data_IF_686800259103
#
_entry.id   IF_686800259103
#
_cell.length_a   1.000
_cell.length_b   1.000
_cell.length_c   1.000
_cell.angle_alpha   90.00
_cell.angle_beta   90.00
_cell.angle_gamma   90.00
#
_symmetry.space_group_name_H-M   'P 1'
#
loop_
_entity.id
_entity.type
_entity.pdbx_description
1 polymer ?
#
# COMPACT_ATOMS: atom_id res chain seq x y z
N UNK A 1 10.02 2.91 10.04
CA UNK A 1 9.31 3.31 9.40
C UNK A 1 9.30 2.71 8.18
N UNK A 2 10.25 4.05 7.46
CA UNK A 2 10.46 3.83 5.65
C UNK A 2 10.83 2.41 5.40
N UNK A 3 11.71 1.92 6.28
CA UNK A 3 11.99 0.11 5.97
C UNK A 3 10.75 -0.55 5.42
N UNK A 4 9.83 -0.57 6.20
CA UNK A 4 8.53 -1.18 6.50
C UNK A 4 7.49 -1.37 5.33
N UNK A 5 7.74 -0.04 4.80
CA UNK A 5 6.53 0.61 3.44
C UNK A 5 7.47 0.06 2.17
N UNK A 6 9.13 0.26 2.24
CA UNK A 6 9.62 0.18 1.09
C UNK A 6 10.32 -1.51 1.06
N UNK A 7 10.38 -2.35 2.13
CA UNK A 7 11.22 -4.02 1.96
C UNK A 7 10.02 -5.03 1.93
N UNK A 8 9.82 -5.95 0.78
CA UNK A 8 9.18 -7.08 0.17
C UNK A 8 8.94 -7.57 1.54
N UNK A 9 9.91 -8.06 2.52
CA UNK A 9 10.20 -8.95 3.44
C UNK A 9 9.13 -7.89 4.43
N UNK A 10 9.01 -6.96 5.19
CA UNK A 10 8.10 -6.25 6.08
C UNK A 10 6.42 -7.14 5.02
N UNK A 11 6.61 -5.63 3.99
CA UNK A 11 5.05 -6.02 3.42
C UNK A 11 4.65 -7.40 3.37
N UNK A 12 4.83 -8.38 3.04
CA UNK A 12 4.26 -9.54 3.10
C UNK A 12 3.93 -9.77 4.47
N UNK A 13 4.34 -9.07 5.33
CA UNK A 13 3.76 -9.57 7.11
C UNK A 13 2.58 -8.86 7.25
N UNK A 14 1.73 -7.26 6.91
CA UNK A 14 0.79 -7.05 7.05
C UNK A 14 0.43 -6.73 6.30
N UNK A 15 0.53 -6.98 4.64
CA UNK A 15 -0.33 -6.58 3.14
C UNK A 15 -0.37 -7.82 2.53
N UNK A 16 -1.24 -8.60 3.82
CA UNK A 16 -2.27 -9.89 2.81
C UNK A 16 -1.34 -10.61 2.07
N UNK A 17 0.16 -10.62 2.32
CA UNK A 17 1.11 -11.50 1.93
C UNK A 17 1.61 -10.90 0.24
N UNK A 18 1.49 -9.30 0.29
CA UNK A 18 1.87 -8.42 -0.55
C UNK A 18 3.45 -7.99 -0.83
N UNK A 19 4.59 -8.48 -1.63
CA UNK A 19 5.45 -7.74 -1.69
C UNK A 19 5.46 -6.15 -2.71
N UNK A 20 5.85 -5.61 -2.14
CA UNK A 20 6.31 -4.37 -2.59
C UNK A 20 7.57 -4.26 -3.42
N UNK A 21 8.03 -3.74 -4.83
CA UNK A 21 8.77 -4.20 -5.03
C UNK A 21 9.27 -2.88 -6.11
N UNK A 22 9.95 -2.45 -6.18
CA UNK A 22 10.81 -1.03 -6.60
C UNK A 22 12.38 -0.85 -6.49
N UNK A 23 12.96 -0.19 -7.10
CA UNK A 23 14.12 0.59 -6.60
C UNK A 23 14.10 1.94 -5.73
N UNK A 24 12.72 2.71 -5.74
CA UNK A 24 12.45 3.27 -4.92
C UNK A 24 13.23 4.46 -5.10
N UNK A 25 13.40 5.15 -6.10
CA UNK A 25 13.87 6.38 -7.17
C UNK A 25 12.94 6.60 -8.21
N UNK A 26 12.31 8.30 -7.96
CA UNK A 26 11.54 9.04 -8.27
C UNK A 26 11.61 8.58 -9.76
N UNK A 27 11.00 7.93 -10.36
CA UNK A 27 10.66 7.72 -12.11
C UNK A 27 10.86 6.32 -11.97
N UNK A 28 11.18 5.75 -11.31
CA UNK A 28 11.04 3.78 -10.92
C UNK A 28 9.99 3.42 -10.92
N UNK A 29 9.78 2.54 -11.90
CA UNK A 29 8.93 1.43 -11.47
C UNK A 29 8.47 0.86 -10.45
N UNK A 30 7.19 0.62 -9.84
CA UNK A 30 6.41 -0.37 -8.48
C UNK A 30 5.82 -0.62 -9.18
N UNK A 31 5.51 -2.38 -7.74
CA UNK A 31 4.37 -2.92 -8.16
C UNK A 31 4.36 -3.33 -6.61
N UNK A 32 2.93 -4.54 -6.65
CA UNK A 32 2.42 -5.23 -5.70
C UNK A 32 2.67 -6.28 -6.27
N UNK A 33 3.12 -7.42 -5.54
CA UNK A 33 2.75 -8.78 -5.94
C UNK A 33 2.69 -9.19 -5.31
N UNK A 34 1.91 -10.71 -5.50
CA UNK A 34 0.83 -11.54 -4.39
C UNK A 34 0.94 -12.78 -5.01
N UNK A 35 1.01 -13.80 -4.40
CA UNK A 35 1.26 -15.22 -4.75
C UNK A 35 2.09 -14.82 -6.16
N UNK A 36 2.95 -14.33 -6.80
CA UNK A 36 3.48 -14.46 -8.11
C UNK A 36 2.57 -14.02 -8.95
N UNK A 37 1.87 -13.31 -8.91
CA UNK A 37 0.83 -12.10 -9.57
C UNK A 37 0.91 -10.97 -9.49
N UNK A 38 1.18 -10.08 -10.10
CA UNK A 38 1.19 -8.63 -10.22
C UNK A 38 -0.48 -7.89 -10.28
N UNK A 39 -0.15 -7.32 -8.84
CA UNK A 39 -1.79 -7.09 -8.74
C UNK A 39 -2.50 -5.19 -8.87
N UNK A 40 -1.58 -4.22 -8.66
CA UNK A 40 -1.12 -3.25 -8.92
C UNK A 40 0.21 -3.23 -9.29
N UNK A 41 0.44 -1.27 -10.20
CA UNK A 41 1.50 -1.37 -10.41
C UNK A 41 1.13 0.22 -10.46
N UNK A 42 2.67 0.82 -10.54
CA UNK A 42 2.50 2.59 -10.51
C UNK A 42 4.70 2.88 -10.90
N UNK A 43 4.13 4.02 -10.61
CA UNK A 43 6.08 4.97 -10.58
C UNK A 43 5.77 5.70 -9.42
N UNK A 44 7.14 5.80 -8.82
CA UNK A 44 7.66 6.62 -7.76
C UNK A 44 7.49 8.08 -8.20
N UNK A 45 6.78 8.63 -7.19
CA UNK A 45 6.59 10.31 -7.35
C UNK A 45 7.84 10.98 -6.70
N UNK A 46 7.44 10.54 -4.87
CA UNK A 46 8.23 10.74 -4.18
C UNK A 46 9.04 10.31 -3.25
N UNK A 47 10.02 10.26 -3.45
CA UNK A 47 11.31 9.39 -2.28
C UNK A 47 11.80 10.37 -2.01
N UNK A 48 11.47 10.53 -0.54
CA UNK A 48 12.38 11.49 0.78
C UNK A 48 12.26 10.63 2.25
N UNK A 49 13.49 9.56 2.01
CA UNK A 49 13.71 8.66 2.95
C UNK A 49 14.02 9.99 4.22
N UNK A 50 13.74 9.62 5.70
CA UNK A 50 12.29 8.71 6.06
C UNK A 50 10.97 9.51 6.28
N UNK A 51 10.67 10.67 5.27
CA UNK A 51 9.46 11.56 5.38
C UNK A 51 8.27 11.34 4.91
N UNK A 52 8.80 10.82 3.25
CA UNK A 52 7.65 10.90 2.59
C UNK A 52 7.75 9.95 1.07
N UNK A 53 7.24 8.99 0.76
CA UNK A 53 7.08 8.27 -0.13
C UNK A 53 6.08 8.43 -0.87
N UNK A 54 5.91 8.77 -2.29
CA UNK A 54 4.63 8.69 -2.82
C UNK A 54 4.54 7.84 -4.31
N UNK A 55 3.40 7.33 -4.96
CA UNK A 55 3.75 6.68 -6.27
C UNK A 55 2.22 6.37 -7.27
N UNK A 56 2.42 6.31 -8.14
CA UNK A 56 1.09 6.58 -8.45
C UNK A 56 0.49 4.37 -8.21
N UNK A 57 -0.89 4.54 -8.76
CA UNK A 57 -1.40 3.14 -8.42
C UNK A 57 -2.42 2.79 -9.38
N UNK A 58 -1.95 1.25 -10.24
CA UNK A 58 -2.98 1.08 -10.98
C UNK A 58 -3.08 -0.24 -10.92
N UNK A 59 -4.56 -0.80 -10.19
CA UNK A 59 -4.62 -2.14 -10.56
C UNK A 59 -4.94 -2.58 -11.90
N UNK A 60 -4.32 -4.04 -11.67
CA UNK A 60 -4.16 -4.55 -12.81
C UNK A 60 -4.73 -6.48 -13.30
N UNK A 61 -5.40 -6.25 -11.90
CA UNK A 61 -5.62 -7.89 -12.01
C UNK A 61 -7.53 -8.02 -11.90
N UNK A 62 -8.07 -7.04 -11.48
CA UNK A 62 -9.98 -7.33 -11.58
C UNK A 62 -10.22 -6.48 -12.77
N UNK A 63 -10.55 -7.25 -13.50
CA UNK A 63 -11.30 -6.14 -14.68
C UNK A 63 -11.64 -4.95 -14.47
N UNK A 64 -12.92 -5.24 -13.46
CA UNK A 64 -13.87 -4.13 -13.63
C UNK A 64 -12.88 -3.08 -12.63
N UNK A 65 -12.01 -3.17 -12.66
CA UNK A 65 -10.95 -1.74 -11.55
C UNK A 65 -9.93 -1.58 -12.70
N UNK A 66 -9.52 -2.22 -13.41
CA UNK A 66 -7.89 -2.27 -14.32
C UNK A 66 -8.29 -1.52 -15.50
N UNK A 67 -9.47 -0.85 -15.55
CA UNK A 67 -9.65 -0.25 -16.45
C UNK A 67 -9.84 1.65 -16.26
N UNK A 68 -9.93 1.98 -15.02
CA UNK A 68 -9.57 2.89 -14.02
C UNK A 68 -8.30 3.45 -14.38
N UNK A 69 -8.22 4.62 -14.70
CA UNK A 69 -6.68 5.34 -14.80
C UNK A 69 -6.20 5.31 -13.56
N UNK A 70 -4.72 5.37 -13.17
CA UNK A 70 -3.90 5.07 -12.31
C UNK A 70 -3.96 6.48 -11.40
N UNK A 71 -4.33 6.30 -10.29
CA UNK A 71 -4.45 7.05 -9.22
C UNK A 71 -3.30 6.91 -8.04
N UNK A 72 -3.71 8.08 -7.14
CA UNK A 72 -1.66 8.53 -6.30
C UNK A 72 -1.87 8.06 -4.91
N UNK A 73 -0.74 7.53 -4.54
CA UNK A 73 -0.87 7.03 -2.51
C UNK A 73 0.14 8.04 -2.14
N UNK A 74 -0.26 8.61 -1.18
CA UNK A 74 0.94 9.87 -0.61
C UNK A 74 1.15 9.35 1.00
N UNK A 75 2.37 8.66 1.14
CA UNK A 75 2.84 8.49 2.44
C UNK A 75 3.28 9.61 3.17
N UNK A 76 2.29 9.93 4.74
CA UNK A 76 3.63 11.16 5.14
C UNK A 76 3.96 10.72 6.53
N UNK A 77 5.45 10.84 6.90
CA UNK A 77 6.29 10.03 8.28
C UNK A 77 6.31 11.31 9.07
N UNK A 78 5.72 11.32 9.90
CA UNK A 78 6.16 12.44 11.27
C UNK A 78 6.28 11.98 12.41
N UNK A 79 7.61 12.41 12.77
CA UNK A 79 7.84 11.77 14.53
C UNK A 79 7.41 13.01 15.34
N UNK A 80 6.69 12.41 16.50
CA UNK A 80 6.00 12.82 17.64
C UNK A 80 6.58 12.75 18.78
N UNK A 81 7.92 13.05 19.05
CA UNK A 81 8.42 12.49 20.24
C UNK A 81 8.47 11.15 20.27
N UNK A 82 8.61 10.52 21.27
CA UNK A 82 9.04 8.82 20.69
C UNK A 82 8.21 8.31 19.69
N UNK A 83 6.98 8.46 19.24
CA UNK A 83 6.26 7.75 18.35
C UNK A 83 6.13 8.59 17.07
N UNK A 84 5.67 8.17 15.87
CA UNK A 84 5.88 7.93 14.77
C UNK A 84 4.35 7.95 13.93
N UNK A 85 4.24 8.94 13.71
CA UNK A 85 2.68 9.61 12.83
C UNK A 85 2.51 9.55 11.59
N UNK A 86 2.39 7.92 10.81
CA UNK A 86 1.78 7.84 9.78
C UNK A 86 0.51 8.47 8.88
N UNK A 87 1.14 8.91 8.19
CA UNK A 87 -0.44 9.56 7.20
C UNK A 87 -0.34 8.99 5.64
N UNK A 88 -1.63 8.04 5.41
CA UNK A 88 -1.90 7.90 4.56
C UNK A 88 -3.19 8.21 3.49
N UNK A 89 -2.68 9.41 2.29
CA UNK A 89 -3.22 9.70 1.19
C UNK A 89 -3.41 8.95 -0.51
N UNK A 90 -4.84 8.53 -0.65
CA UNK A 90 -4.88 8.04 -2.02
C UNK A 90 -6.35 8.73 -2.72
N UNK A 91 -5.96 9.09 -3.61
CA UNK A 91 -6.69 10.10 -4.61
C UNK A 91 -5.99 9.75 -5.93
N UNK A 92 -7.30 10.56 -6.57
CA UNK A 92 -7.42 10.81 -8.37
C UNK A 92 -8.25 9.67 -8.66
N UNK A 93 -9.53 9.39 -8.00
CA UNK A 93 -10.33 8.45 -8.07
C UNK A 93 -11.35 8.59 -8.94
N UNK A 94 -11.83 8.10 -10.24
CA UNK A 94 -12.68 8.59 -11.01
C UNK A 94 -14.22 8.44 -10.62
N UNK A 95 -15.33 9.21 -11.04
CA UNK A 95 -16.87 8.93 -10.15
C UNK A 95 -17.03 7.55 -10.00
N UNK A 96 -17.91 6.91 -8.79
CA UNK A 96 -18.35 5.55 -8.72
C UNK A 96 -16.96 4.51 -8.82
N UNK A 97 -16.07 4.76 -8.64
CA UNK A 97 -14.58 3.93 -8.52
C UNK A 97 -14.86 2.97 -7.79
N UNK A 98 -14.56 1.84 -8.15
CA UNK A 98 -14.56 0.28 -7.51
C UNK A 98 -13.62 0.19 -6.98
N UNK A 99 -12.49 0.56 -7.06
CA UNK A 99 -11.09 0.53 -6.73
C UNK A 99 -11.22 1.41 -5.51
N UNK A 100 -11.86 2.91 -4.66
CA UNK A 100 -12.12 3.50 -4.20
C UNK A 100 -13.08 2.40 -2.99
N UNK A 101 -14.29 1.73 -3.59
CA UNK A 101 -14.82 0.59 -2.59
C UNK A 101 -14.03 -0.36 -2.03
N UNK A 102 -13.06 -0.82 -2.81
CA UNK A 102 -11.86 -2.21 -2.33
C UNK A 102 -11.01 -1.32 -0.84
N UNK A 103 -10.37 -0.52 -1.53
CA UNK A 103 -9.14 -0.06 -0.73
C UNK A 103 -9.94 0.85 0.72
N UNK A 104 -10.98 1.73 0.90
CA UNK A 104 -11.67 2.02 1.52
C UNK A 104 -11.87 0.89 3.22
N UNK A 105 -11.86 -0.14 2.46
CA UNK A 105 -11.68 -1.51 3.31
C UNK A 105 -10.43 -2.00 3.53
N UNK A 106 -9.92 -1.85 2.39
CA UNK A 106 -8.03 -2.07 2.92
C UNK A 106 -7.25 -1.52 3.44
N UNK A 107 -7.32 -0.61 3.31
CA UNK A 107 -6.64 0.76 4.15
C UNK A 107 -6.25 0.40 5.38
N UNK A 108 -7.68 0.80 6.28
CA UNK A 108 -7.24 0.49 7.22
C UNK A 108 -6.80 -0.85 7.94
N UNK A 109 -7.20 -2.20 7.37
CA UNK A 109 -6.87 -3.27 7.41
C UNK A 109 -5.57 -3.43 7.87
N UNK A 110 -4.88 -3.19 6.58
CA UNK A 110 -3.17 -3.06 5.92
C UNK A 110 -2.29 -1.97 7.33
N UNK A 111 -2.91 -0.83 7.65
CA UNK A 111 -2.34 -0.02 8.65
C UNK A 111 -2.51 -0.57 10.04
N UNK A 112 -3.44 -1.45 10.41
CA UNK A 112 -3.62 -1.93 11.76
C UNK A 112 -2.46 -2.98 12.17
N UNK A 113 -2.56 -3.87 10.69
CA UNK A 113 -1.70 -5.14 10.53
C UNK A 113 -0.14 -3.74 10.63
N UNK A 114 0.51 -3.50 9.75
CA UNK A 114 1.66 -2.70 10.16
C UNK A 114 1.72 -2.09 11.53
N UNK A 115 0.79 -1.73 12.12
CA UNK A 115 1.57 -1.05 13.56
C UNK A 115 1.55 -2.07 14.57
N UNK A 116 0.59 -3.03 14.54
CA UNK A 116 0.79 -3.91 15.07
C UNK A 116 1.92 -5.07 15.25
N UNK A 117 2.51 -5.09 13.68
CA UNK A 117 3.91 -5.70 13.38
C UNK A 117 4.78 -4.78 13.68
N UNK A 118 4.79 -3.54 14.59
CA UNK A 118 6.02 -2.49 14.52
C UNK A 118 5.72 -2.66 15.93
N UNK A 119 4.64 -2.70 16.97
CA UNK A 119 4.72 -2.70 18.17
C UNK A 119 5.39 -3.84 18.63
N UNK A 120 4.59 -5.11 18.02
CA UNK A 120 4.66 -6.18 19.00
C UNK A 120 5.59 -7.35 18.53
N UNK A 121 5.79 -7.19 16.95
CA UNK A 121 6.17 -8.59 15.97
C UNK A 121 5.59 -8.98 15.46
N UNK A 122 4.44 -8.86 15.38
CA UNK A 122 3.50 -9.63 14.79
C UNK A 122 2.32 -8.74 13.91
N UNK A 123 1.68 -9.45 12.83
CA UNK A 123 0.46 -8.81 12.47
C UNK A 123 -0.47 -10.22 12.62
N UNK A 124 -1.94 -9.52 12.55
CA UNK A 124 -2.79 -10.07 12.95
C UNK A 124 -3.22 -11.33 11.72
N UNK A 125 -3.48 -12.51 11.94
CA UNK A 125 -3.77 -13.30 10.63
C UNK A 125 -5.40 -12.87 10.41
N UNK A 126 -5.11 -11.69 8.99
CA UNK A 126 -6.31 -11.41 8.53
C UNK A 126 -5.97 -12.25 7.10
N UNK A 127 -7.33 -12.64 6.52
CA UNK A 127 -7.46 -13.41 5.61
C UNK A 127 -8.42 -12.38 4.57
N UNK A 128 -8.09 -12.54 3.33
CA UNK A 128 -8.24 -11.74 2.32
C UNK A 128 -10.13 -11.72 2.22
N UNK A 129 -10.61 -13.47 2.22
CA UNK A 129 -12.08 -13.35 2.22
C UNK A 129 -12.71 -12.50 3.52
N UNK A 130 -11.97 -12.47 4.80
CA UNK A 130 -12.89 -12.22 5.68
C UNK A 130 -12.93 -10.36 5.63
N UNK A 131 -12.38 -9.94 4.60
CA UNK A 131 -12.12 -8.54 4.52
C UNK A 131 -13.13 -8.23 3.51
N UNK A 132 -14.13 -9.31 2.72
CA UNK A 132 -15.22 -9.42 1.94
C UNK A 132 -14.30 -9.07 0.44
N UNK A 133 -14.62 -7.83 -0.31
CA UNK A 133 -14.38 -7.64 -1.73
C UNK A 133 -13.18 -6.97 -2.22
N UNK A 134 -12.10 -7.35 -0.89
CA UNK A 134 -11.14 -6.02 -1.14
C UNK A 134 -10.26 -6.50 -2.31
N UNK A 135 -9.98 -7.96 -1.93
CA UNK A 135 -9.45 -8.06 -3.36
C UNK A 135 -10.07 -9.71 -4.17
#
# INVERSE_FOLDING_TARGET
MWEALTSSEFSKRYWFGTEVRSNWKVGSPFALVTDGKTSDTGEILVADPPRRLSYTFKHELFEEMRDEPATKVVFTIEPFGEIVKLTVTHEGFVADSKLLGAISNGWPAILSGLKSLLETGHAPAIRPEALGKIR
#
